data_IF_503386133975
#
_entry.id   IF_503386133975
#
_cell.length_a   1.000
_cell.length_b   1.000
_cell.length_c   1.000
_cell.angle_alpha   90.00
_cell.angle_beta   90.00
_cell.angle_gamma   90.00
#
_symmetry.space_group_name_H-M   'P 1'
#
loop_
_entity.id
_entity.type
_entity.pdbx_description
1 polymer ?
#
# COMPACT_ATOMS: atom_id res chain seq x y z
N UNK A 1 0.98 -1.88 12.89
CA UNK A 1 2.04 -3.25 12.73
C UNK A 1 1.56 -4.25 13.19
N UNK A 2 0.86 -4.10 14.44
CA UNK A 2 0.22 -5.43 15.03
C UNK A 2 -0.63 -6.35 14.12
N UNK A 3 -1.81 -5.78 13.31
CA UNK A 3 -2.18 -6.18 12.26
C UNK A 3 -1.65 -7.18 11.30
N UNK A 4 -0.49 -6.48 10.63
CA UNK A 4 0.37 -6.84 9.86
C UNK A 4 1.05 -8.77 10.46
N UNK A 5 1.98 -8.45 11.95
CA UNK A 5 2.40 -9.68 12.19
C UNK A 5 1.25 -10.52 12.26
N UNK A 6 0.10 -10.10 12.90
CA UNK A 6 -1.35 -11.23 13.73
C UNK A 6 -2.20 -11.51 12.52
N UNK A 7 -1.42 -11.38 11.38
CA UNK A 7 -2.12 -11.69 9.86
C UNK A 7 -1.58 -13.32 9.71
N UNK A 8 -2.62 -14.01 10.05
CA UNK A 8 -2.91 -15.46 9.55
C UNK A 8 -3.35 -16.32 7.84
N UNK A 9 -2.91 -17.00 7.43
CA UNK A 9 -3.23 -17.16 6.13
C UNK A 9 -4.16 -17.99 5.93
N UNK A 10 -4.90 -18.46 6.68
CA UNK A 10 -6.51 -18.40 6.79
C UNK A 10 -7.47 -17.69 6.25
N UNK A 11 -6.83 -16.28 6.86
CA UNK A 11 -7.67 -14.85 5.97
C UNK A 11 -7.02 -14.50 5.49
N UNK A 12 -6.19 -15.11 4.48
CA UNK A 12 -5.59 -14.51 3.07
C UNK A 12 -6.44 -15.69 1.86
N UNK A 13 -6.93 -14.22 1.16
CA UNK A 13 -7.64 -14.88 -0.20
C UNK A 13 -6.95 -14.49 -1.18
N UNK A 14 -6.03 -15.18 -1.95
CA UNK A 14 -5.35 -15.22 -3.23
C UNK A 14 -5.10 -16.38 -3.89
N UNK A 15 -6.51 -17.18 -3.69
CA UNK A 15 -6.94 -17.84 -4.87
C UNK A 15 -6.95 -17.45 -6.07
N UNK A 16 -6.43 -18.16 -7.35
CA UNK A 16 -6.08 -17.82 -8.93
C UNK A 16 -7.25 -17.30 -9.49
N UNK A 17 -8.65 -17.50 -9.19
CA UNK A 17 -9.75 -17.49 -9.59
C UNK A 17 -9.52 -15.81 -8.91
N UNK A 18 -9.62 -15.54 -7.49
CA UNK A 18 -10.17 -13.95 -6.60
C UNK A 18 -8.78 -13.35 -7.68
N UNK A 19 -7.46 -13.51 -8.05
CA UNK A 19 -6.71 -12.89 -8.47
C UNK A 19 -7.09 -12.42 -9.76
N UNK A 20 -7.75 -13.19 -10.01
CA UNK A 20 -8.18 -13.19 -11.60
C UNK A 20 -9.07 -12.15 -11.42
N UNK A 21 -10.17 -11.98 -10.81
CA UNK A 21 -11.43 -11.21 -11.22
C UNK A 21 -11.43 -9.82 -10.03
N UNK A 22 -9.99 -9.42 -9.57
CA UNK A 22 -9.46 -8.41 -8.48
C UNK A 22 -10.08 -8.18 -7.39
N UNK A 23 -10.58 -9.42 -6.58
CA UNK A 23 -11.50 -9.92 -5.60
C UNK A 23 -10.50 -10.25 -4.36
N UNK A 24 -8.74 -10.38 -4.55
CA UNK A 24 -8.26 -11.30 -3.65
C UNK A 24 -8.01 -9.95 -2.42
N UNK A 25 -8.23 -10.78 -1.72
CA UNK A 25 -7.95 -9.70 -0.01
C UNK A 25 -7.41 -10.53 1.20
N UNK A 26 -7.27 -9.64 2.16
CA UNK A 26 -6.95 -10.02 3.25
C UNK A 26 -8.24 -9.47 4.39
N UNK A 27 -8.46 -10.57 5.26
CA UNK A 27 -9.39 -10.04 6.10
C UNK A 27 -8.77 -10.15 7.74
N UNK A 28 -8.73 -8.93 8.10
CA UNK A 28 -8.16 -8.11 9.80
C UNK A 28 -9.04 -9.17 10.84
N UNK A 29 -8.63 -9.75 11.45
CA UNK A 29 -9.36 -10.11 12.10
C UNK A 29 -8.36 -10.10 13.89
N UNK A 30 -7.19 -9.98 13.41
CA UNK A 30 -6.63 -10.77 14.44
C UNK A 30 -5.04 -9.46 14.81
N UNK A 31 -4.71 -8.71 15.81
CA UNK A 31 -3.54 -8.46 16.56
C UNK A 31 -2.09 -9.27 16.60
N UNK A 32 -1.52 -8.95 16.48
CA UNK A 32 0.06 -10.00 17.19
C UNK A 32 0.68 -8.19 18.15
N UNK A 33 0.72 -8.36 19.44
CA UNK A 33 1.20 -7.74 20.25
C UNK A 33 2.00 -8.21 21.99
N UNK A 34 2.85 -7.78 22.46
CA UNK A 34 3.66 -8.39 23.89
C UNK A 34 2.80 -7.43 24.49
N UNK A 35 2.38 -8.25 25.41
CA UNK A 35 1.70 -7.78 27.07
C UNK A 35 2.23 -8.79 28.19
N UNK A 36 2.07 -7.88 29.64
CA UNK A 36 2.60 -8.66 30.68
C UNK A 36 1.40 -9.28 31.36
N UNK A 37 1.72 -10.17 31.72
CA UNK A 37 0.65 -11.09 32.87
C UNK A 37 0.06 -10.30 33.04
N UNK A 38 -0.27 -9.25 33.67
CA UNK A 38 -1.37 -8.76 34.16
C UNK A 38 -2.41 -8.49 32.87
N UNK A 39 -1.82 -7.89 32.09
CA UNK A 39 -2.63 -7.58 31.05
C UNK A 39 -3.18 -8.43 30.18
N UNK A 40 -2.27 -9.38 30.23
CA UNK A 40 -3.16 -10.62 29.57
C UNK A 40 -4.74 -10.96 30.45
N UNK A 41 -4.58 -11.02 31.89
CA UNK A 41 -5.67 -11.31 32.56
C UNK A 41 -6.68 -10.32 32.67
N UNK A 42 -6.12 -9.25 32.30
CA UNK A 42 -7.83 -7.95 32.02
C UNK A 42 -8.26 -8.37 30.70
N UNK A 43 -7.52 -8.36 29.48
CA UNK A 43 -7.98 -8.58 28.31
C UNK A 43 -9.12 -10.05 28.10
N UNK A 44 -8.56 -10.99 29.31
CA UNK A 44 -10.02 -11.95 29.13
C UNK A 44 -9.36 -13.14 27.90
N UNK A 45 -9.96 -14.52 28.24
CA UNK A 45 -9.44 -15.31 27.57
C UNK A 45 -10.87 -15.35 25.99
N UNK A 46 -11.65 -14.58 25.54
CA UNK A 46 -12.60 -15.07 24.73
C UNK A 46 -12.01 -14.08 23.39
N UNK A 47 -10.80 -12.91 24.55
CA UNK A 47 -10.23 -11.59 22.95
C UNK A 47 -8.89 -12.30 22.71
N UNK A 48 -8.31 -13.24 23.36
CA UNK A 48 -7.07 -14.05 23.00
C UNK A 48 -7.22 -15.24 22.81
N UNK A 49 -6.82 -15.64 20.80
CA UNK A 49 -6.43 -16.25 20.55
C UNK A 49 -5.83 -17.38 20.52
N UNK A 50 -4.14 -16.98 20.78
CA UNK A 50 -3.15 -17.23 20.92
C UNK A 50 -2.06 -16.54 22.10
N UNK A 51 -1.54 -17.67 23.12
CA UNK A 51 -0.39 -16.67 23.75
C UNK A 51 0.86 -18.10 23.58
N UNK A 52 1.75 -17.19 22.93
CA UNK A 52 2.95 -17.59 22.69
C UNK A 52 3.81 -18.62 23.66
N UNK A 53 4.44 -19.70 23.71
CA UNK A 53 6.03 -19.71 24.63
C UNK A 53 6.66 -19.17 24.20
N UNK A 54 7.71 -18.33 25.38
CA UNK A 54 8.61 -17.41 25.10
C UNK A 54 9.63 -18.23 25.19
N UNK A 55 10.69 -17.58 24.16
CA UNK A 55 11.94 -18.07 24.21
C UNK A 55 12.78 -18.58 25.85
N UNK A 56 12.58 -17.21 26.29
CA UNK A 56 13.04 -17.66 28.00
C UNK A 56 12.30 -17.32 29.02
N UNK A 57 12.22 -18.57 29.99
CA UNK A 57 11.47 -19.13 30.37
C UNK A 57 10.75 -17.62 31.98
N UNK A 58 11.80 -17.04 32.02
CA UNK A 58 11.45 -15.99 33.13
C UNK A 58 11.20 -14.66 32.45
N UNK A 59 10.23 -14.11 31.38
CA UNK A 59 9.94 -12.70 31.20
C UNK A 59 8.85 -12.74 31.82
N UNK A 60 8.51 -11.62 32.06
CA UNK A 60 7.38 -10.85 32.19
C UNK A 60 6.56 -10.46 31.24
N UNK A 61 6.61 -10.51 30.26
CA UNK A 61 5.75 -10.35 28.89
C UNK A 61 5.34 -11.61 28.47
N UNK A 62 4.47 -11.96 27.59
CA UNK A 62 4.47 -12.68 26.37
C UNK A 62 3.87 -12.12 24.68
N UNK A 63 4.11 -12.85 23.85
CA UNK A 63 3.51 -12.14 22.76
C UNK A 63 2.00 -12.97 22.29
N UNK A 64 0.89 -12.36 22.52
CA UNK A 64 -0.26 -13.15 22.49
C UNK A 64 -0.93 -12.66 20.79
N UNK A 65 -1.60 -13.43 20.51
CA UNK A 65 -2.76 -13.13 19.01
C UNK A 65 -3.86 -12.78 19.92
N UNK A 66 -4.37 -11.50 19.63
CA UNK A 66 -5.72 -11.34 20.35
C UNK A 66 -6.74 -10.57 18.91
N UNK A 67 -8.42 -10.28 19.38
CA UNK A 67 -8.73 -9.27 18.44
C UNK A 67 -8.24 -8.32 18.83
N UNK A 68 -8.60 -7.34 17.96
CA UNK A 68 -8.07 -5.82 17.58
C UNK A 68 -8.98 -5.30 18.59
N UNK A 69 -8.23 -4.14 18.96
CA UNK A 69 -9.30 -3.74 20.04
C UNK A 69 -10.17 -2.54 19.91
N UNK A 70 -10.77 -2.61 18.36
CA UNK A 70 -12.11 -1.77 18.00
C UNK A 70 -12.78 -2.92 17.14
N UNK A 71 -13.94 -3.10 17.12
CA UNK A 71 -14.85 -3.39 15.96
C UNK A 71 -14.45 -2.95 14.63
N UNK A 72 -13.88 -1.80 14.21
CA UNK A 72 -13.94 -1.34 12.99
C UNK A 72 -12.89 -1.48 12.40
N UNK A 73 -11.82 -2.08 13.57
CA UNK A 73 -10.24 -2.69 12.84
C UNK A 73 -10.39 -3.96 12.07
N UNK A 74 -11.73 -4.89 12.39
CA UNK A 74 -12.03 -6.30 12.18
C UNK A 74 -12.86 -5.35 10.08
N UNK A 75 -11.87 -6.00 9.35
CA UNK A 75 -12.29 -5.30 8.01
C UNK A 75 -11.62 -6.24 6.75
N UNK A 76 -12.20 -6.37 5.34
CA UNK A 76 -11.75 -6.66 4.52
C UNK A 76 -10.37 -5.71 3.59
N UNK A 77 -9.49 -6.04 3.63
CA UNK A 77 -8.24 -5.32 2.85
C UNK A 77 -7.81 -5.57 1.33
N UNK A 78 -8.53 -4.90 0.29
CA UNK A 78 -8.17 -5.55 -0.93
C UNK A 78 -6.90 -5.76 -1.37
N UNK A 79 -6.88 -6.45 -2.00
CA UNK A 79 -5.25 -6.28 -2.65
C UNK A 79 -5.42 -6.14 -3.87
N UNK A 80 -4.22 -5.24 -4.54
CA UNK A 80 -3.96 -5.07 -5.90
C UNK A 80 -2.74 -6.23 -6.54
N UNK A 81 -3.37 -6.74 -7.57
CA UNK A 81 -3.01 -7.77 -8.34
C UNK A 81 -1.12 -8.53 -7.88
N UNK A 82 -0.87 -7.47 -7.67
CA UNK A 82 0.97 -7.70 -7.58
C UNK A 82 1.26 -8.08 -6.34
N UNK A 83 0.57 -7.35 -5.48
CA UNK A 83 0.68 -7.88 -4.25
C UNK A 83 0.21 -9.27 -3.33
N UNK A 84 -1.01 -9.34 -4.32
CA UNK A 84 -1.67 -11.10 -4.64
C UNK A 84 -0.68 -11.88 -5.11
N UNK A 85 -0.04 -11.78 -6.03
CA UNK A 85 1.22 -12.48 -6.53
C UNK A 85 2.30 -12.75 -5.52
N UNK A 86 2.64 -11.47 -5.15
CA UNK A 86 4.24 -11.17 -3.89
C UNK A 86 3.75 -12.47 -2.93
N UNK A 87 2.81 -12.38 -2.25
CA UNK A 87 2.12 -13.12 -1.21
C UNK A 87 1.80 -14.08 -1.10
N UNK A 88 1.84 -15.20 -2.60
CA UNK A 88 1.49 -16.62 -3.25
C UNK A 88 3.19 -16.82 -3.39
N UNK A 89 3.57 -16.79 -3.80
CA UNK A 89 5.27 -16.95 -3.99
C UNK A 89 6.19 -16.59 -2.42
N UNK A 90 5.00 -15.91 -1.68
CA UNK A 90 5.60 -15.81 0.06
C UNK A 90 5.14 -16.97 0.27
N UNK A 91 3.89 -17.37 0.52
CA UNK A 91 3.58 -18.53 1.15
C UNK A 91 4.06 -19.97 0.64
N UNK A 92 4.43 -20.22 -0.63
CA UNK A 92 4.93 -21.03 -1.52
C UNK A 92 6.64 -21.66 -0.84
N UNK A 93 7.24 -20.21 -0.74
CA UNK A 93 8.55 -20.13 0.03
C UNK A 93 8.79 -20.38 1.54
N UNK A 94 7.14 -20.07 2.18
CA UNK A 94 7.41 -20.50 3.64
C UNK A 94 7.01 -21.68 4.21
N UNK A 95 6.26 -22.66 2.77
CA UNK A 95 5.41 -23.98 2.61
C UNK A 95 6.76 -25.20 2.37
N UNK A 96 7.85 -24.42 1.76
CA UNK A 96 8.78 -25.08 1.80
C UNK A 96 9.90 -25.27 2.85
N UNK A 97 10.22 -24.41 3.00
CA UNK A 97 10.88 -24.52 4.12
C UNK A 97 9.88 -24.95 5.44
N UNK A 98 8.45 -25.14 5.67
CA UNK A 98 7.84 -25.82 6.42
C UNK A 98 8.21 -27.15 6.26
N UNK A 99 8.14 -27.58 4.82
CA UNK A 99 8.47 -29.11 4.38
C UNK A 99 9.80 -29.26 5.04
N UNK A 100 10.90 -28.85 4.69
CA UNK A 100 11.86 -28.76 4.60
C UNK A 100 12.20 -28.92 6.82
N UNK A 101 11.99 -27.85 7.42
CA UNK A 101 12.17 -28.35 8.93
C UNK A 101 11.48 -29.42 9.36
N UNK A 102 10.19 -29.87 9.01
CA UNK A 102 9.37 -30.75 9.58
C UNK A 102 9.22 -30.75 11.00
N UNK A 103 9.00 -31.43 11.90
CA UNK A 103 8.60 -30.92 13.44
C UNK A 103 9.43 -30.04 13.69
N UNK A 104 10.49 -29.55 13.96
CA UNK A 104 10.88 -28.24 14.04
C UNK A 104 10.30 -26.91 13.72
N UNK A 105 9.48 -27.12 13.12
CA UNK A 105 8.69 -25.95 12.21
C UNK A 105 7.44 -25.53 12.79
N UNK A 106 7.51 -24.52 13.93
CA UNK A 106 6.16 -24.13 14.78
C UNK A 106 4.92 -23.30 14.08
N UNK A 107 4.16 -24.26 13.34
CA UNK A 107 2.83 -23.57 12.56
C UNK A 107 1.93 -22.79 13.62
N UNK A 108 2.15 -21.57 13.29
CA UNK A 108 0.43 -20.59 14.08
C UNK A 108 0.05 -20.15 12.46
N UNK A 109 0.15 -20.50 11.89
CA UNK A 109 -0.34 -20.36 10.47
C UNK A 109 -0.05 -18.38 10.10
N UNK A 110 0.66 -18.42 10.86
CA UNK A 110 1.70 -16.61 10.54
C UNK A 110 2.12 -16.44 9.04
N UNK A 111 1.53 -15.66 8.82
CA UNK A 111 2.07 -14.85 7.18
C UNK A 111 3.06 -14.36 7.34
N UNK A 112 3.08 -13.58 9.04
CA UNK A 112 4.67 -13.34 8.67
C UNK A 112 5.40 -13.74 10.05
N UNK A 113 6.19 -15.27 10.10
CA UNK A 113 6.47 -15.51 11.15
C UNK A 113 7.96 -15.49 10.80
N UNK A 114 8.96 -15.80 11.90
CA UNK A 114 10.33 -16.28 11.75
C UNK A 114 10.32 -17.66 11.01
N UNK A 115 12.08 -17.55 10.51
CA UNK A 115 12.22 -19.17 9.56
C UNK A 115 11.96 -20.42 10.19
N UNK A 116 11.70 -20.76 11.38
CA UNK A 116 11.40 -21.86 12.23
C UNK A 116 9.99 -21.76 12.23
N UNK A 117 8.89 -20.83 12.31
CA UNK A 117 7.51 -20.62 12.00
C UNK A 117 6.84 -19.81 13.29
N UNK A 118 7.89 -19.85 14.53
CA UNK A 118 7.58 -18.06 15.42
C UNK A 118 7.04 -17.09 14.89
N UNK A 119 6.25 -16.07 15.89
CA UNK A 119 5.85 -14.85 15.24
C UNK A 119 7.30 -14.01 15.43
N UNK A 120 7.12 -13.50 14.26
CA UNK A 120 8.23 -12.54 14.17
C UNK A 120 7.54 -11.06 15.01
N UNK A 121 8.50 -10.56 15.44
CA UNK A 121 8.63 -8.97 16.38
C UNK A 121 8.39 -7.96 15.81
N UNK A 122 7.82 -6.88 16.39
CA UNK A 122 7.80 -5.31 15.90
C UNK A 122 9.51 -5.07 15.17
N UNK A 123 10.15 -5.10 16.23
CA UNK A 123 11.63 -4.89 16.60
C UNK A 123 12.70 -5.25 15.07
N UNK A 124 11.83 -6.73 14.77
CA UNK A 124 12.65 -7.13 13.62
C UNK A 124 12.31 -6.74 12.39
N UNK A 125 11.10 -6.23 12.53
CA UNK A 125 10.72 -5.47 10.99
C UNK A 125 10.89 -3.70 10.99
N UNK A 126 11.14 -3.45 12.06
CA UNK A 126 11.72 -1.70 12.27
C UNK A 126 12.91 -1.92 11.90
N UNK A 127 13.94 -3.12 12.18
CA UNK A 127 15.36 -3.07 12.00
C UNK A 127 15.71 -3.51 10.45
N UNK A 128 15.20 -4.59 9.57
CA UNK A 128 14.63 -4.65 8.59
C UNK A 128 14.46 -3.41 7.92
N UNK A 129 13.19 -2.86 7.89
CA UNK A 129 12.95 -1.61 7.14
C UNK A 129 14.04 -0.59 7.42
N UNK A 130 14.75 -0.21 8.62
CA UNK A 130 15.75 1.08 8.59
C UNK A 130 16.75 0.43 7.79
N UNK A 131 17.49 -0.66 7.72
CA UNK A 131 18.41 -1.12 6.95
C UNK A 131 18.07 -1.32 5.30
N UNK A 132 16.91 -1.46 5.33
CA UNK A 132 16.28 -1.27 3.60
C UNK A 132 16.04 0.50 3.21
N UNK A 133 15.71 1.15 3.98
CA UNK A 133 15.92 2.42 3.91
C UNK A 133 17.12 3.13 3.48
N UNK A 134 18.24 2.67 4.22
CA UNK A 134 19.75 3.15 4.52
C UNK A 134 20.42 2.59 2.84
N UNK A 135 20.10 1.40 2.88
CA UNK A 135 20.93 0.24 1.16
C UNK A 135 20.03 1.49 0.20
N UNK A 136 18.45 1.84 -0.08
CA UNK A 136 17.89 2.36 -0.73
C UNK A 136 18.16 4.10 -0.76
N UNK A 137 18.71 4.51 0.00
CA UNK A 137 18.61 6.04 0.33
C UNK A 137 18.30 6.83 0.31
N UNK A 138 17.10 6.20 1.13
CA UNK A 138 15.69 6.60 1.32
C UNK A 138 15.52 7.66 2.49
N UNK A 139 14.51 8.86 2.73
CA UNK A 139 14.60 9.18 3.88
C UNK A 139 14.48 8.58 4.70
N UNK A 140 15.05 9.23 5.96
CA UNK A 140 14.28 8.69 7.40
C UNK A 140 13.08 8.77 7.64
N UNK A 141 11.83 7.72 7.19
CA UNK A 141 10.95 7.92 7.83
C UNK A 141 10.75 6.30 8.75
N UNK A 142 9.38 6.42 9.19
CA UNK A 142 9.34 5.65 10.14
C UNK A 142 7.98 4.58 9.64
N UNK A 143 8.08 3.30 9.84
CA UNK A 143 7.65 2.71 9.72
C UNK A 143 5.67 2.71 9.04
N UNK A 144 5.17 3.19 9.96
CA UNK A 144 4.13 4.06 10.15
C UNK A 144 3.59 5.25 9.10
N UNK A 145 5.04 5.76 8.80
CA UNK A 145 4.40 6.55 7.64
C UNK A 145 4.11 6.32 6.70
N UNK A 146 4.09 5.06 6.26
CA UNK A 146 4.12 4.18 5.07
C UNK A 146 2.18 4.21 5.13
N UNK A 147 1.52 4.04 6.46
CA UNK A 147 -0.08 4.15 6.27
C UNK A 147 -0.59 5.64 5.75
N UNK A 148 0.44 6.72 6.40
CA UNK A 148 0.10 7.71 6.16
C UNK A 148 0.21 8.14 4.38
N UNK A 149 1.48 7.70 4.21
CA UNK A 149 1.46 8.14 2.53
C UNK A 149 0.61 6.89 1.54
N UNK A 150 0.27 5.44 2.14
CA UNK A 150 -1.17 5.09 1.68
C UNK A 150 -2.53 5.84 1.59
N UNK A 151 -2.71 6.42 3.00
CA UNK A 151 -4.03 6.79 3.14
C UNK A 151 -3.72 8.15 2.00
N UNK A 152 -2.52 8.86 1.92
CA UNK A 152 -2.86 10.42 1.10
C UNK A 152 -3.09 9.64 -0.56
N UNK A 153 -1.94 9.22 -0.80
CA UNK A 153 -2.51 8.52 -2.38
C UNK A 153 -4.14 8.18 -2.24
N UNK A 154 -4.59 7.39 -1.80
CA UNK A 154 -5.90 6.50 -1.74
C UNK A 154 -7.02 7.55 -2.15
N UNK A 155 -6.93 8.99 -0.48
CA UNK A 155 -7.39 10.22 -0.61
C UNK A 155 -7.22 10.88 -2.51
N UNK A 156 -6.04 10.80 -2.83
CA UNK A 156 -5.74 11.59 -4.11
C UNK A 156 -6.66 10.66 -5.29
N UNK A 157 -6.44 9.57 -5.60
CA UNK A 157 -7.23 8.80 -6.43
C UNK A 157 -8.57 8.60 -6.32
N UNK A 158 -8.97 8.48 -5.34
CA UNK A 158 -10.63 8.51 -5.05
C UNK A 158 -11.18 9.72 -5.04
N UNK A 159 -10.35 10.90 -5.70
CA UNK A 159 -10.87 12.11 -5.22
C UNK A 159 -11.52 13.15 -4.55
N UNK A 160 -10.95 12.24 -2.85
CA UNK A 160 -11.22 12.96 -1.72
C UNK A 160 -12.19 12.09 -1.57
N UNK A 161 -12.87 10.99 -1.25
CA UNK A 161 -13.93 9.99 -0.80
C UNK A 161 -13.35 9.29 0.29
N UNK A 162 -13.52 10.31 0.92
CA UNK A 162 -13.02 10.31 2.36
C UNK A 162 -13.97 8.67 3.12
N UNK A 163 -14.75 8.64 2.59
CA UNK A 163 -15.87 6.86 3.55
C UNK A 163 -14.93 5.94 2.86
N UNK A 164 -14.61 5.92 1.78
CA UNK A 164 -14.19 4.93 0.85
C UNK A 164 -12.49 4.82 1.55
N UNK A 165 -11.89 5.74 1.58
CA UNK A 165 -10.49 5.31 2.15
C UNK A 165 -10.27 4.95 3.97
N UNK A 166 -11.58 5.59 4.62
CA UNK A 166 -11.76 4.92 6.09
C UNK A 166 -12.31 3.36 6.32
N UNK A 167 -12.88 3.29 5.27
CA UNK A 167 -13.49 1.76 4.99
C UNK A 167 -11.96 1.08 4.59
N UNK A 168 -11.34 1.15 4.52
CA UNK A 168 -9.72 0.80 3.03
C UNK A 168 -8.88 0.17 4.38
N UNK A 169 -8.55 2.21 5.15
CA UNK A 169 -7.54 1.78 6.27
C UNK A 169 -7.90 1.80 7.78
N UNK A 170 -9.34 1.41 8.35
CA UNK A 170 -9.71 1.10 9.35
C UNK A 170 -9.17 2.25 10.59
N UNK A 171 -9.21 3.43 9.82
CA UNK A 171 -9.35 4.98 10.90
C UNK A 171 -10.74 4.76 11.52
N UNK A 172 -10.76 4.61 12.90
CA UNK A 172 -12.15 4.79 13.54
C UNK A 172 -12.65 6.26 13.68
N UNK A 173 -11.52 7.35 13.64
CA UNK A 173 -11.70 8.55 13.14
C UNK A 173 -11.20 9.50 11.84
N UNK A 174 -12.50 10.13 11.27
CA UNK A 174 -12.77 10.93 10.46
C UNK A 174 -11.70 12.27 10.19
N UNK A 175 -11.54 12.94 11.31
CA UNK A 175 -10.60 14.04 11.25
C UNK A 175 -8.89 13.25 11.21
N UNK A 176 -8.73 11.97 11.42
CA UNK A 176 -7.10 11.92 11.32
C UNK A 176 -6.83 11.66 9.64
N UNK A 177 -8.10 11.53 8.68
CA UNK A 177 -7.89 11.33 7.50
C UNK A 177 -7.49 12.77 6.97
N UNK A 178 -8.68 13.50 7.58
CA UNK A 178 -8.79 15.32 7.09
C UNK A 178 -7.69 15.79 7.61
N UNK A 179 -6.87 15.42 8.62
CA UNK A 179 -5.80 16.24 8.62
C UNK A 179 -4.61 16.16 7.93
N UNK A 180 -4.73 14.76 7.66
CA UNK A 180 -3.99 14.21 6.39
C UNK A 180 -4.12 14.95 5.37
N UNK A 181 -5.49 15.51 4.78
CA UNK A 181 -6.16 15.92 3.52
C UNK A 181 -5.78 17.09 2.75
N UNK A 182 -5.40 17.75 4.83
CA UNK A 182 -5.81 18.99 4.65
C UNK A 182 -4.30 19.54 4.14
N UNK A 183 -3.50 19.24 3.61
CA UNK A 183 -2.19 19.70 2.78
C UNK A 183 -2.24 19.44 1.53
N UNK A 184 -3.36 18.61 0.65
CA UNK A 184 -3.92 18.34 -0.78
C UNK A 184 -4.60 19.35 -1.06
N UNK A 185 -5.60 19.91 0.05
CA UNK A 185 -6.68 21.03 -0.13
C UNK A 185 -6.43 21.94 -1.53
N UNK A 186 -5.30 22.48 -1.56
CA UNK A 186 -4.95 23.83 -2.28
C UNK A 186 -4.94 23.47 -4.02
N UNK A 187 -4.35 22.51 -4.70
CA UNK A 187 -4.16 22.04 -5.87
C UNK A 187 -5.37 21.35 -6.53
N UNK A 188 -6.46 20.64 -5.46
CA UNK A 188 -7.91 20.66 -5.57
C UNK A 188 -8.89 21.59 -5.83
N UNK A 189 -8.46 22.80 -4.64
CA UNK A 189 -9.42 23.71 -4.70
C UNK A 189 -9.46 24.45 -6.09
N UNK A 190 -8.21 24.96 -6.54
CA UNK A 190 -8.09 25.49 -8.01
C UNK A 190 -8.72 24.53 -8.57
N UNK A 191 -8.10 23.31 -8.84
CA UNK A 191 -9.31 22.32 -9.80
C UNK A 191 -10.99 22.43 -9.92
N UNK A 192 -11.35 22.28 -8.45
CA UNK A 192 -12.75 22.85 -8.33
C UNK A 192 -13.40 23.95 -8.57
N UNK A 193 -12.62 24.68 -8.49
CA UNK A 193 -12.89 26.35 -9.21
C UNK A 193 -12.96 26.37 -10.80
N UNK A 194 -12.06 25.62 -11.12
CA UNK A 194 -12.02 25.65 -12.41
C UNK A 194 -13.24 24.77 -13.03
N UNK A 195 -13.35 23.61 -12.08
CA UNK A 195 -14.63 22.58 -13.09
C UNK A 195 -16.04 23.62 -12.71
N UNK A 196 -15.77 24.60 -11.53
CA UNK A 196 -17.30 25.18 -11.35
C UNK A 196 -17.37 26.36 -12.02
N UNK A 197 -16.31 26.84 -12.72
CA UNK A 197 -15.91 27.96 -14.20
C UNK A 197 -16.66 27.16 -14.81
N UNK A 198 -16.26 25.84 -15.46
CA UNK A 198 -16.55 25.24 -16.57
C UNK A 198 -17.91 24.59 -16.29
N UNK A 199 -18.83 24.72 -15.46
CA UNK A 199 -19.99 23.91 -15.42
C UNK A 199 -21.10 25.31 -15.19
N UNK A 200 -20.42 26.49 -14.74
CA UNK A 200 -21.71 27.26 -14.42
C UNK A 200 -21.12 28.77 -15.12
N UNK A 201 -20.31 29.04 -15.96
CA UNK A 201 -19.76 30.34 -16.32
C UNK A 201 -19.09 30.10 -17.96
N UNK A 202 -19.74 28.86 -18.10
CA UNK A 202 -18.69 28.60 -19.74
C UNK A 202 -20.04 28.96 -20.58
N UNK A 203 -21.19 29.20 -19.94
CA UNK A 203 -22.20 29.59 -20.78
C UNK A 203 -22.56 31.31 -20.88
N UNK A 204 -21.73 31.65 -21.64
CA UNK A 204 -21.56 33.73 -22.10
C UNK A 204 -23.07 34.50 -21.63
N UNK A 205 -24.01 33.80 -21.63
CA UNK A 205 -25.42 34.93 -21.51
C UNK A 205 -25.31 35.17 -20.55
N UNK A 206 -24.47 34.85 -19.18
CA UNK A 206 -24.94 35.20 -17.87
C UNK A 206 -24.39 36.39 -17.45
N UNK A 207 -23.37 37.10 -18.23
CA UNK A 207 -22.75 38.23 -17.92
C UNK A 207 -22.46 39.22 -19.00
N UNK A 208 -22.63 39.01 -20.05
CA UNK A 208 -22.37 39.68 -21.40
C UNK A 208 -20.76 39.96 -21.82
N UNK A 209 -19.92 39.00 -20.61
CA UNK A 209 -18.71 38.83 -20.50
C UNK A 209 -18.08 37.94 -21.57
N UNK A 210 -17.38 38.20 -22.69
CA UNK A 210 -16.69 37.42 -23.73
C UNK A 210 -15.69 35.96 -22.82
N UNK A 211 -16.30 34.49 -23.09
CA UNK A 211 -15.27 33.92 -22.25
C UNK A 211 -13.89 33.91 -22.88
N UNK A 212 -13.07 33.84 -21.79
CA UNK A 212 -11.74 34.08 -21.93
C UNK A 212 -11.53 33.09 -23.27
N UNK A 213 -10.91 33.48 -24.22
CA UNK A 213 -10.05 32.62 -25.50
C UNK A 213 -9.57 31.34 -24.43
N UNK A 214 -10.13 30.03 -24.53
CA UNK A 214 -9.39 29.11 -24.11
C UNK A 214 -7.90 29.25 -24.95
N UNK A 215 -6.96 29.25 -24.02
CA UNK A 215 -5.09 28.71 -24.76
C UNK A 215 -5.68 27.57 -25.63
N UNK A 216 -5.26 28.30 -26.96
CA UNK A 216 -5.15 26.45 -27.37
C UNK A 216 -4.28 25.56 -27.17
N UNK A 217 -4.91 24.47 -26.51
CA UNK A 217 -4.10 23.34 -26.53
C UNK A 217 -3.69 22.78 -27.74
N UNK A 218 -2.07 22.78 -27.42
CA UNK A 218 -1.00 22.51 -27.70
C UNK A 218 -1.74 21.17 -28.76
N UNK A 219 -2.15 21.17 -29.78
CA UNK A 219 -2.11 20.12 -30.80
C UNK A 219 -1.66 19.21 -30.65
N UNK A 220 -1.25 18.10 -30.07
CA UNK A 220 -0.84 16.42 -29.88
C UNK A 220 -0.54 16.59 -31.38
N UNK A 221 0.93 17.09 -31.95
CA UNK A 221 1.41 16.65 -32.67
C UNK A 221 1.63 14.90 -32.98
N UNK A 222 0.36 14.03 -33.67
CA UNK A 222 0.47 13.70 -34.36
C UNK A 222 2.07 13.28 -35.18
N UNK A 223 3.03 12.58 -34.44
CA UNK A 223 4.31 12.23 -34.90
C UNK A 223 3.86 11.47 -36.41
N UNK A 224 3.99 11.84 -37.44
CA UNK A 224 3.75 11.31 -38.59
C UNK A 224 5.09 10.58 -39.18
N UNK A 225 5.52 9.22 -38.62
CA UNK A 225 6.01 8.70 -38.49
C UNK A 225 6.72 8.49 -39.91
N UNK A 226 5.81 8.62 -41.10
CA UNK A 226 6.54 8.74 -42.19
C UNK A 226 6.99 9.61 -42.75
N UNK A 227 6.82 11.11 -42.22
CA UNK A 227 7.83 12.43 -42.40
C UNK A 227 9.05 12.69 -41.46
N UNK A 228 9.52 11.53 -40.19
CA UNK A 228 9.89 11.12 -39.52
C UNK A 228 11.13 10.39 -39.85
N UNK A 229 10.70 9.54 -40.64
CA UNK A 229 11.43 8.24 -41.45
C UNK A 229 12.04 9.33 -42.32
N UNK A 230 11.48 9.88 -43.57
CA UNK A 230 12.34 10.86 -44.33
C UNK A 230 13.08 11.92 -43.99
N UNK A 231 12.87 12.79 -42.67
CA UNK A 231 13.95 13.20 -42.52
C UNK A 231 15.05 12.64 -41.54
N UNK A 232 15.09 11.07 -41.55
CA UNK A 232 15.90 10.71 -40.87
C UNK A 232 16.88 10.08 -41.88
N UNK A 233 16.16 9.37 -42.98
CA UNK A 233 16.72 9.73 -44.74
C UNK A 233 17.88 10.91 -45.05
N UNK A 234 17.54 11.84 -45.04
CA UNK A 234 18.08 13.24 -45.45
C UNK A 234 19.16 13.75 -44.94
N UNK A 235 18.93 12.98 -43.15
CA UNK A 235 20.25 13.67 -42.33
C UNK A 235 20.74 12.75 -41.60
N UNK A 236 22.08 12.15 -42.39
CA UNK A 236 22.91 11.01 -41.55
C UNK A 236 23.29 11.27 -40.07
N UNK A 237 23.65 12.86 -39.45
CA UNK A 237 23.83 13.27 -38.38
C UNK A 237 22.43 12.66 -37.34
N UNK A 238 21.56 13.01 -37.53
CA UNK A 238 19.71 13.06 -36.57
C UNK A 238 20.05 11.48 -36.49
N UNK A 239 20.52 10.69 -37.69
CA UNK A 239 20.04 9.18 -37.46
C UNK A 239 21.06 8.33 -36.69
N UNK A 240 22.50 8.81 -36.57
CA UNK A 240 23.80 8.47 -35.44
C UNK A 240 23.08 9.00 -34.26
N UNK A 241 22.68 10.08 -33.75
CA UNK A 241 22.47 10.82 -32.62
C UNK A 241 21.40 9.60 -31.90
N UNK A 242 20.04 9.57 -32.77
CA UNK A 242 19.10 8.64 -32.28
C UNK A 242 19.16 7.35 -32.22
N UNK A 243 20.25 6.60 -32.54
CA UNK A 243 20.73 5.85 -32.58
C UNK A 243 21.74 5.48 -30.97
N UNK A 244 22.54 6.60 -31.20
CA UNK A 244 22.78 6.56 -29.57
C UNK A 244 22.45 6.58 -28.48
N UNK A 245 21.16 7.68 -28.38
CA UNK A 245 20.47 7.34 -27.63
C UNK A 245 20.08 6.60 -27.35
N UNK A 246 19.08 5.84 -28.15
CA UNK A 246 18.61 4.15 -28.19
C UNK A 246 19.41 2.97 -27.79
N UNK A 247 20.70 3.09 -28.00
CA UNK A 247 21.69 2.09 -26.99
C UNK A 247 22.27 2.68 -25.78
N UNK A 248 22.23 4.17 -25.09
CA UNK A 248 22.26 4.43 -24.31
C UNK A 248 21.27 4.23 -23.13
N UNK A 249 19.71 4.08 -23.68
CA UNK A 249 18.41 3.30 -23.15
C UNK A 249 18.52 2.04 -22.60
N UNK A 250 19.67 1.17 -23.73
CA UNK A 250 19.14 -0.38 -23.37
C UNK A 250 20.56 -1.22 -22.31
N UNK A 251 21.20 0.18 -21.28
CA UNK A 251 22.74 -0.23 -20.93
C UNK A 251 22.67 0.13 -19.31
N UNK A 252 21.00 0.67 -19.18
CA UNK A 252 20.97 1.62 -17.39
C UNK A 252 19.76 0.37 -16.83
#
# INVERSE_FOLDING_TARGET
>A
MGEILGLTWKNVHIEDENIAADNAYVYIEAELIRASKQAIEMIGEKDIFHIFTPLMPNTSTRLILKKPKTQSSERKVWLPKTVAYILREWKKAQDELKSFLGEEYQDYDLVVALPNGRPCENRIIEKEFSLLKEKAGLPNVVFHSLRHSSTTYKLKLNHGDLKATQGDTGHAEIDMITKVYAHILDEDRKINAQKFESAFYANPDLRNVKPPQEPEQPQAQTLDLAALVEQLQKSPELASTLAALLTAQKAG
#
